data_IF_002880753047
#
_entry.id   IF_002880753047
#
_cell.length_a   1.000
_cell.length_b   1.000
_cell.length_c   1.000
_cell.angle_alpha   90.00
_cell.angle_beta   90.00
_cell.angle_gamma   90.00
#
_symmetry.space_group_name_H-M   'P 1'
#
loop_
_entity.id
_entity.type
_entity.pdbx_description
1 polymer ?
#
# COMPACT_ATOMS: atom_id res chain seq x y z
N UNK A 1 30.57 4.10 -8.34
CA UNK A 1 29.21 4.82 -9.10
C UNK A 1 28.52 4.02 -8.64
N UNK A 2 27.76 4.60 -7.52
CA UNK A 2 26.65 3.65 -6.67
C UNK A 2 25.14 4.17 -7.58
N UNK A 3 24.81 3.17 -7.98
CA UNK A 3 22.97 3.34 -8.26
C UNK A 3 22.29 4.18 -7.80
N UNK A 4 21.71 5.28 -8.18
CA UNK A 4 20.58 6.26 -7.87
C UNK A 4 19.27 4.92 -8.41
N UNK A 5 18.82 4.33 -7.20
CA UNK A 5 17.91 3.86 -7.35
C UNK A 5 16.21 4.68 -8.05
N UNK A 6 16.18 4.42 -9.40
CA UNK A 6 15.20 5.92 -9.79
C UNK A 6 13.96 4.90 -9.38
N UNK A 7 13.83 6.17 -7.86
CA UNK A 7 12.04 6.58 -7.64
C UNK A 7 11.55 7.36 -8.56
N UNK A 8 11.14 6.74 -9.82
CA UNK A 8 9.97 6.94 -10.74
C UNK A 8 9.06 6.97 -10.47
N UNK A 9 8.72 8.00 -9.38
CA UNK A 9 7.56 8.69 -8.79
C UNK A 9 6.75 9.51 -9.94
N UNK A 10 5.93 8.89 -11.14
CA UNK A 10 5.44 9.67 -12.07
C UNK A 10 4.78 10.42 -11.47
N UNK A 11 4.05 11.45 -11.03
CA UNK A 11 3.27 12.34 -10.06
C UNK A 11 1.80 12.09 -10.68
N UNK A 12 1.43 11.35 -11.86
CA UNK A 12 -0.03 11.52 -12.26
C UNK A 12 -0.26 9.99 -11.58
N UNK A 13 0.17 9.32 -10.72
CA UNK A 13 -0.76 7.73 -10.53
C UNK A 13 -1.81 8.19 -9.31
N UNK A 14 -2.54 6.92 -9.93
CA UNK A 14 -3.96 6.69 -8.71
C UNK A 14 -3.58 5.00 -8.12
N UNK A 15 -4.22 4.93 -7.54
CA UNK A 15 -4.45 3.35 -6.28
C UNK A 15 -4.44 2.56 -7.58
N UNK A 16 -5.22 2.30 -8.34
CA UNK A 16 -4.91 1.12 -9.18
C UNK A 16 -3.83 0.67 -9.85
N UNK A 17 -3.08 1.50 -10.39
CA UNK A 17 -1.85 1.63 -11.00
C UNK A 17 -0.91 1.37 -10.29
N UNK A 18 -0.82 0.92 -8.83
CA UNK A 18 0.13 1.06 -7.59
C UNK A 18 -0.31 -0.50 -7.38
N UNK A 19 -1.11 -0.82 -7.47
CA UNK A 19 -1.62 -2.28 -6.91
C UNK A 19 -0.19 -3.28 -6.61
N UNK A 20 0.71 -3.61 -8.05
CA UNK A 20 1.27 -4.38 -7.67
C UNK A 20 2.28 -4.92 -6.90
N UNK A 21 2.48 -3.47 -5.96
CA UNK A 21 3.76 -2.90 -5.12
C UNK A 21 3.33 -3.66 -3.62
N UNK A 22 1.83 -4.55 -4.05
CA UNK A 22 1.35 -4.14 -2.22
C UNK A 22 0.92 -5.89 -2.56
N UNK A 23 0.71 -6.46 -1.53
CA UNK A 23 0.14 -7.93 -1.24
C UNK A 23 -1.30 -7.57 -1.98
N UNK A 24 -1.82 -8.67 -2.53
CA UNK A 24 -3.49 -9.39 -2.90
C UNK A 24 -4.92 -8.71 -1.69
N UNK A 25 -4.13 -9.53 -0.28
CA UNK A 25 -5.39 -9.64 0.59
C UNK A 25 -5.26 -7.89 1.17
N UNK A 26 -4.73 -6.29 0.64
CA UNK A 26 -4.77 -5.40 0.75
C UNK A 26 -5.83 -4.81 -0.51
N UNK A 27 -5.25 -5.45 -1.97
CA UNK A 27 -6.09 -4.85 -2.75
C UNK A 27 -7.77 -4.08 -2.37
N UNK A 28 -8.38 -5.02 -1.63
CA UNK A 28 -10.04 -4.65 -1.54
C UNK A 28 -9.66 -3.37 -0.83
N UNK A 29 -9.12 -3.23 0.60
CA UNK A 29 -8.85 -1.90 1.25
C UNK A 29 -8.58 -0.64 0.52
N UNK A 30 -7.46 -0.82 -0.53
CA UNK A 30 -7.01 -0.05 -1.30
C UNK A 30 -8.14 0.34 -2.67
N UNK A 31 -8.76 -0.69 -3.24
CA UNK A 31 -9.67 0.33 -4.12
C UNK A 31 -11.04 0.66 -3.69
N UNK A 32 -11.19 0.38 -2.14
CA UNK A 32 -12.51 0.91 -1.20
C UNK A 32 -11.73 2.74 -0.99
N UNK A 33 -10.46 2.62 -0.51
CA UNK A 33 -9.63 4.24 -0.78
C UNK A 33 -9.64 5.09 -1.85
N UNK A 34 -9.53 4.19 -2.73
CA UNK A 34 -9.73 4.71 -4.47
C UNK A 34 -11.14 5.45 -4.96
N UNK A 35 -12.34 4.56 -4.37
CA UNK A 35 -13.52 5.05 -4.61
C UNK A 35 -13.79 6.29 -3.53
N UNK A 36 -13.56 6.59 -2.51
CA UNK A 36 -14.00 7.43 -1.57
C UNK A 36 -12.60 8.53 -1.90
N UNK A 37 -11.38 8.63 -2.60
CA UNK A 37 -10.60 9.96 -2.89
C UNK A 37 -11.53 10.17 -4.65
N UNK A 38 -11.77 9.81 -5.09
CA UNK A 38 -12.50 9.60 -6.49
C UNK A 38 -13.81 10.40 -6.26
N UNK A 39 -14.67 10.02 -5.14
CA UNK A 39 -16.04 11.07 -4.76
C UNK A 39 -15.45 12.64 -4.05
N UNK A 40 -14.11 12.32 -3.53
CA UNK A 40 -14.17 14.19 -2.99
C UNK A 40 -13.07 14.81 -4.53
N UNK A 41 -12.52 14.24 -5.24
CA UNK A 41 -11.73 14.86 -6.66
C UNK A 41 -11.08 13.72 -7.25
N UNK A 42 -11.84 13.57 -8.54
CA UNK A 42 -11.78 12.50 -9.66
C UNK A 42 -10.13 12.74 -10.36
N UNK A 43 -9.43 13.70 -9.71
CA UNK A 43 -7.75 13.86 -10.61
C UNK A 43 -6.90 13.77 -9.24
N UNK A 44 -7.79 13.00 -8.32
CA UNK A 44 -6.34 13.03 -6.77
C UNK A 44 -5.56 12.18 -7.17
N UNK A 45 -4.50 11.79 -6.80
CA UNK A 45 -3.06 11.51 -6.94
C UNK A 45 -2.42 11.23 -5.77
N UNK A 46 -1.43 9.56 -5.93
CA UNK A 46 -0.75 8.78 -4.55
C UNK A 46 0.00 9.57 -5.14
N UNK A 47 1.12 10.09 -4.35
CA UNK A 47 2.41 10.79 -4.02
C UNK A 47 3.50 9.09 -3.42
N UNK A 48 3.28 8.75 -2.58
CA UNK A 48 3.37 7.39 -2.04
C UNK A 48 2.55 5.73 -2.07
N UNK A 49 2.68 4.98 -2.29
CA UNK A 49 2.05 3.88 -1.55
C UNK A 49 3.28 2.77 -1.88
N UNK A 50 3.43 2.61 -0.51
CA UNK A 50 4.85 1.37 -0.40
C UNK A 50 4.37 0.61 1.44
N UNK A 51 4.25 -0.75 0.74
CA UNK A 51 4.71 -1.69 2.31
C UNK A 51 5.70 -1.25 3.28
N UNK A 52 4.93 -0.99 4.47
CA UNK A 52 5.80 -0.46 5.81
C UNK A 52 5.91 -2.35 6.49
N UNK A 53 6.92 -2.96 7.54
CA UNK A 53 6.96 -3.15 8.35
C UNK A 53 5.63 -3.75 8.83
N UNK A 54 4.34 -4.65 8.19
CA UNK A 54 3.48 -5.13 9.34
C UNK A 54 2.24 -4.10 8.62
N UNK A 55 2.30 -3.80 7.26
CA UNK A 55 1.31 -2.41 7.20
C UNK A 55 1.54 -1.50 5.75
N UNK A 56 0.96 -0.34 5.84
CA UNK A 56 1.11 0.15 4.70
C UNK A 56 1.64 1.29 4.71
N UNK A 57 2.05 2.32 3.68
CA UNK A 57 2.31 3.71 4.12
C UNK A 57 1.38 4.37 2.68
N UNK A 58 0.84 5.35 2.90
CA UNK A 58 -0.03 5.99 1.88
C UNK A 58 0.48 7.69 2.02
N UNK A 59 0.69 8.03 1.04
CA UNK A 59 0.61 9.56 0.50
C UNK A 59 -0.25 9.96 -0.69
N UNK A 60 -1.43 10.97 0.09
CA UNK A 60 -2.27 11.81 -1.54
C UNK A 60 -1.38 13.10 -1.61
N UNK A 61 -1.65 13.21 -2.36
CA UNK A 61 -1.11 14.35 -3.16
C UNK A 61 -1.73 15.60 -2.72
N UNK A 62 -0.91 16.59 -2.33
CA UNK A 62 -1.78 18.13 -1.95
C UNK A 62 -2.58 18.76 -2.76
N UNK A 63 -3.37 19.26 -3.05
CA UNK A 63 -4.18 19.89 -3.62
C UNK A 63 -3.79 21.41 -3.75
N UNK A 64 -4.38 22.33 -4.97
CA UNK A 64 -4.45 23.98 -4.58
C UNK A 64 -5.46 24.50 -5.44
N UNK A 65 -5.60 25.39 -5.22
CA UNK A 65 -6.92 26.16 -6.52
C UNK A 65 -6.29 26.78 -7.51
N UNK A 66 -7.48 27.26 -8.39
CA UNK A 66 -6.95 28.16 -9.23
C UNK A 66 -5.96 29.27 -9.08
N UNK A 67 -6.24 29.75 -8.11
CA UNK A 67 -5.07 31.11 -7.12
C UNK A 67 -3.99 30.32 -6.61
N UNK A 68 -3.75 28.78 -6.38
CA UNK A 68 -2.99 28.49 -6.26
C UNK A 68 -2.41 28.24 -4.46
N UNK A 69 -3.34 28.21 -4.06
CA UNK A 69 -3.97 28.40 -2.26
C UNK A 69 -4.12 27.05 -2.05
N UNK A 70 -3.52 26.66 -0.98
CA UNK A 70 -3.69 25.51 -0.63
C UNK A 70 -5.08 24.66 0.01
N UNK A 71 -5.17 23.70 -0.22
CA UNK A 71 -6.86 22.87 0.14
C UNK A 71 -6.56 22.22 1.00
N UNK A 72 -6.46 23.02 2.30
CA UNK A 72 -6.44 22.50 3.72
C UNK A 72 -7.60 21.25 4.13
N UNK A 73 -8.53 21.55 3.53
CA UNK A 73 -9.91 20.13 3.66
C UNK A 73 -9.66 19.45 3.36
N UNK A 74 -9.53 19.06 1.87
CA UNK A 74 -8.95 18.45 0.86
C UNK A 74 -7.45 17.53 1.47
N UNK A 75 -6.50 18.03 1.90
CA UNK A 75 -5.54 17.10 2.86
C UNK A 75 -5.77 16.64 3.85
N UNK A 76 -6.99 17.26 5.15
CA UNK A 76 -7.15 16.65 6.14
C UNK A 76 -7.89 15.17 5.97
N UNK A 77 -8.91 15.46 4.72
CA UNK A 77 -9.67 14.50 4.55
C UNK A 77 -9.40 12.89 4.15
N UNK A 78 -8.27 13.56 3.38
CA UNK A 78 -7.74 12.29 2.44
C UNK A 78 -6.39 11.77 3.62
N UNK A 79 -6.03 12.33 3.84
CA UNK A 79 -4.52 11.85 5.13
C UNK A 79 -6.06 10.65 6.17
N UNK A 80 -6.96 11.45 6.53
CA UNK A 80 -8.14 10.55 7.78
C UNK A 80 -8.27 8.93 6.94
N UNK A 81 -8.60 9.10 5.61
CA UNK A 81 -9.12 8.16 4.74
C UNK A 81 -7.73 7.09 4.49
N UNK A 82 -6.44 7.71 4.19
CA UNK A 82 -5.42 7.43 4.01
C UNK A 82 -5.19 6.63 5.38
N UNK A 83 -5.34 7.24 6.45
CA UNK A 83 -4.72 6.62 8.01
C UNK A 83 -5.57 5.33 8.26
N UNK A 84 -6.87 5.88 8.45
CA UNK A 84 -7.82 4.28 8.46
C UNK A 84 -7.52 3.22 7.97
N UNK A 85 -7.35 3.03 6.31
CA UNK A 85 -6.71 2.20 5.96
C UNK A 85 -5.60 2.10 6.38
N UNK A 86 -4.59 2.64 6.22
CA UNK A 86 -3.40 1.67 6.84
C UNK A 86 -3.09 1.46 8.46
N UNK A 87 -4.25 1.84 9.17
CA UNK A 87 -4.77 0.99 10.23
C UNK A 87 -5.59 -0.47 10.48
N UNK A 88 -6.02 -0.65 8.98
CA UNK A 88 -7.02 -1.62 8.75
C UNK A 88 -5.66 -2.29 8.05
N UNK A 89 -4.73 -2.22 7.55
CA UNK A 89 -3.51 -3.35 6.74
C UNK A 89 -3.31 -3.52 7.89
N UNK A 90 -2.69 -2.92 8.84
CA UNK A 90 -1.63 -3.69 10.03
C UNK A 90 -2.81 -4.65 10.37
N UNK A 91 -4.14 -5.14 10.33
CA UNK A 91 -4.53 -6.12 11.20
C UNK A 91 -5.24 -6.89 9.51
N UNK A 92 -4.83 -6.86 8.66
CA UNK A 92 -5.65 -7.29 7.18
C UNK A 92 -4.58 -8.11 6.88
N UNK A 93 -4.87 -9.73 6.92
CA UNK A 93 -3.68 -10.37 6.13
C UNK A 93 -3.52 -10.20 4.67
N UNK A 94 -2.12 -9.85 4.36
CA UNK A 94 -1.28 -8.97 3.36
C UNK A 94 -1.29 -9.94 1.84
N UNK A 95 -1.74 -11.63 2.28
CA UNK A 95 -1.78 -12.36 1.12
C UNK A 95 -3.45 -12.91 0.92
N UNK A 96 -4.07 -12.95 1.45
CA UNK A 96 -5.39 -13.04 1.45
C UNK A 96 -6.61 -12.14 1.87
N UNK A 97 -6.52 -11.27 2.87
CA UNK A 97 -6.87 -10.28 2.97
C UNK A 97 -8.31 -10.85 4.37
N UNK A 98 -8.09 -12.07 5.03
CA UNK A 98 -8.35 -12.11 6.16
C UNK A 98 -7.84 -11.57 7.48
N UNK A 99 -8.82 -11.29 8.44
CA UNK A 99 -7.63 -10.92 9.53
C UNK A 99 -6.44 -11.30 9.94
N UNK A 100 -5.92 -10.59 10.10
CA UNK A 100 -4.20 -10.87 10.30
C UNK A 100 -3.66 -10.38 11.51
N UNK A 101 -2.37 -10.88 11.82
CA UNK A 101 -1.36 -9.99 12.88
C UNK A 101 -0.26 -10.00 12.54
N UNK A 102 0.93 -8.84 12.57
CA UNK A 102 2.22 -8.62 12.63
C UNK A 102 2.81 -10.27 13.06
N UNK A 103 3.45 -10.70 11.54
CA UNK A 103 4.78 -11.58 12.12
C UNK A 103 6.12 -11.00 11.77
N UNK A 104 6.89 -12.18 12.50
CA UNK A 104 8.03 -11.82 12.35
C UNK A 104 8.47 -12.73 11.31
N UNK A 105 9.40 -12.73 10.29
CA UNK A 105 9.84 -13.33 9.08
C UNK A 105 11.41 -13.49 9.25
N UNK A 106 11.99 -14.24 8.92
CA UNK A 106 13.79 -14.07 8.38
C UNK A 106 14.59 -15.13 9.23
N UNK A 107 15.98 -15.38 9.06
CA UNK A 107 17.10 -15.95 9.28
C UNK A 107 17.60 -14.59 10.55
N UNK A 108 18.88 -15.50 10.58
CA UNK A 108 19.75 -14.89 11.40
C UNK A 108 20.35 -13.59 11.53
N UNK A 109 20.03 -13.23 9.62
CA UNK A 109 20.77 -11.94 9.26
C UNK A 109 19.34 -11.04 8.37
N UNK A 110 18.19 -11.68 8.23
CA UNK A 110 17.18 -10.55 7.74
C UNK A 110 16.04 -10.88 8.52
N UNK A 111 15.39 -9.81 9.32
CA UNK A 111 13.92 -9.63 10.05
C UNK A 111 12.82 -9.03 8.94
N UNK A 112 12.05 -9.34 8.85
CA UNK A 112 10.94 -8.83 7.77
C UNK A 112 9.67 -8.86 8.72
N UNK A 113 8.94 -8.00 8.93
CA UNK A 113 7.48 -8.31 9.17
C UNK A 113 6.34 -8.28 8.14
N UNK A 114 5.51 -8.89 8.21
CA UNK A 114 4.46 -9.01 7.65
C UNK A 114 3.08 -9.36 8.26
N UNK A 115 1.60 -8.84 8.16
CA UNK A 115 0.50 -9.09 8.49
C UNK A 115 0.05 -10.10 7.98
N UNK A 116 0.16 -11.52 8.59
CA UNK A 116 -0.85 -12.62 8.31
C UNK A 116 -1.49 -13.66 9.10
N UNK A 117 -2.53 -13.96 9.04
CA UNK A 117 -3.81 -15.15 9.14
C UNK A 117 -2.33 -16.16 9.87
N UNK A 118 -3.22 -17.25 10.68
CA UNK A 118 -2.64 -18.44 10.94
C UNK A 118 -2.51 -19.02 9.99
N UNK A 119 -3.28 -19.44 8.53
CA UNK A 119 -3.39 -20.54 7.54
C UNK A 119 -2.31 -19.84 6.28
N UNK A 120 -1.65 -18.43 6.31
CA UNK A 120 -0.69 -17.81 5.45
C UNK A 120 0.41 -18.05 5.80
N UNK A 121 0.53 -18.00 7.28
CA UNK A 121 1.91 -18.06 7.94
C UNK A 121 2.32 -19.69 7.84
N UNK A 122 1.42 -20.20 8.31
CA UNK A 122 1.85 -22.15 8.38
C UNK A 122 1.83 -22.38 6.52
N UNK A 123 0.98 -21.67 5.51
CA UNK A 123 1.70 -22.36 4.53
C UNK A 123 2.84 -21.85 3.53
N UNK A 124 3.92 -21.18 4.32
CA UNK A 124 4.80 -20.64 4.11
C UNK A 124 4.78 -19.24 2.85
N UNK A 125 6.65 -18.76 2.42
CA UNK A 125 6.19 -18.44 1.18
C UNK A 125 6.45 -19.41 0.10
N UNK A 126 4.85 -19.21 -0.64
CA UNK A 126 4.78 -19.87 -1.85
C UNK A 126 5.79 -19.55 -3.05
N UNK A 127 6.40 -20.45 -3.37
CA UNK A 127 7.07 -20.45 -4.43
C UNK A 127 6.17 -20.22 -5.95
N UNK A 128 6.52 -19.19 -6.95
CA UNK A 128 5.78 -19.14 -7.85
C UNK A 128 5.70 -20.74 -8.56
N UNK A 129 4.19 -20.98 -9.17
CA UNK A 129 3.74 -21.94 -9.24
C UNK A 129 5.25 -22.51 -10.83
N UNK A 130 6.12 -23.23 -10.78
CA UNK A 130 6.92 -23.53 -12.15
C UNK A 130 7.61 -22.66 -12.82
N UNK A 131 8.60 -22.66 -12.92
CA UNK A 131 9.60 -22.58 -13.11
C UNK A 131 10.26 -23.78 -13.55
N UNK A 132 9.63 -24.85 -14.16
CA UNK A 132 10.63 -26.51 -14.70
C UNK A 132 11.42 -25.44 -16.15
N UNK A 133 12.55 -24.77 -15.96
CA UNK A 133 13.24 -24.55 -17.12
C UNK A 133 14.50 -25.97 -17.26
N UNK A 134 14.81 -26.06 -18.79
CA UNK A 134 15.40 -27.26 -19.15
C UNK A 134 16.51 -27.64 -18.51
#
# INVERSE_FOLDING_TARGET
>A
MTAASSRTTTFDQQIPDCLSVVGPGWHPLLMRLHDQLLALASDYRIEQLTPRLGGLRIYVADRFDDDGEFDGTWADTAGRLAEAVELEAEKTCETCGSPGRARFHGDQHRTWIKTLCDECKAAGPQSPPGVDAP
#
